data_IF_280532792266
#
_entry.id   IF_280532792266
#
_cell.length_a   1.000
_cell.length_b   1.000
_cell.length_c   1.000
_cell.angle_alpha   90.00
_cell.angle_beta   90.00
_cell.angle_gamma   90.00
#
_symmetry.space_group_name_H-M   'P 1'
#
loop_
_entity.id
_entity.type
_entity.pdbx_description
1 polymer ?
#
# COMPACT_ATOMS: atom_id res chain seq x y z
N UNK A 1 -13.67 -0.43 -21.28
CA UNK A 1 -13.89 -1.90 -21.62
C UNK A 1 -13.41 -2.79 -21.10
N UNK A 2 -12.61 -2.95 -20.71
CA UNK A 2 -11.62 -4.26 -20.22
C UNK A 2 -11.61 -4.75 -18.25
N UNK A 3 -12.59 -5.02 -18.24
CA UNK A 3 -12.65 -5.88 -16.83
C UNK A 3 -12.89 -7.48 -16.94
N UNK A 4 -13.31 -7.84 -18.08
CA UNK A 4 -12.94 -9.34 -17.84
C UNK A 4 -12.46 -10.43 -17.91
N UNK A 5 -10.76 -9.71 -18.52
CA UNK A 5 -9.66 -10.74 -18.21
C UNK A 5 -8.87 -10.69 -16.82
N UNK A 6 -9.38 -9.87 -16.02
CA UNK A 6 -8.75 -10.32 -14.66
C UNK A 6 -9.60 -10.85 -14.18
N UNK A 7 -11.16 -11.29 -14.01
CA UNK A 7 -11.80 -12.43 -13.29
C UNK A 7 -11.65 -13.87 -13.70
N UNK A 8 -10.94 -13.59 -15.28
CA UNK A 8 -10.92 -14.78 -16.06
C UNK A 8 -9.46 -16.08 -15.67
N UNK A 9 -8.94 -14.54 -15.37
CA UNK A 9 -7.27 -15.45 -14.72
C UNK A 9 -7.16 -15.37 -13.39
N UNK A 10 -8.12 -14.78 -12.71
CA UNK A 10 -8.68 -14.74 -11.26
C UNK A 10 -9.00 -16.59 -10.87
N UNK A 11 -10.48 -17.00 -11.89
CA UNK A 11 -11.20 -18.03 -11.74
C UNK A 11 -10.09 -19.53 -11.98
N UNK A 12 -9.07 -19.41 -13.31
CA UNK A 12 -7.79 -19.97 -13.76
C UNK A 12 -7.10 -20.18 -12.72
N UNK A 13 -6.75 -19.32 -11.71
CA UNK A 13 -5.59 -19.36 -10.77
C UNK A 13 -6.04 -20.47 -9.82
N UNK A 14 -7.51 -20.19 -8.89
CA UNK A 14 -7.88 -20.87 -8.17
C UNK A 14 -8.19 -21.77 -8.59
N UNK A 15 -8.86 -22.62 -9.60
CA UNK A 15 -8.97 -23.60 -10.06
C UNK A 15 -7.89 -24.41 -10.35
N UNK A 16 -6.80 -23.90 -10.74
CA UNK A 16 -5.76 -24.64 -10.68
C UNK A 16 -5.03 -25.20 -9.30
N UNK A 17 -4.61 -24.10 -8.42
CA UNK A 17 -4.77 -23.85 -6.83
C UNK A 17 -5.36 -25.04 -6.49
N UNK A 18 -6.71 -25.22 -6.49
CA UNK A 18 -7.35 -26.11 -6.11
C UNK A 18 -7.64 -27.82 -6.51
N UNK A 19 -7.08 -27.44 -7.97
CA UNK A 19 -7.29 -28.96 -8.70
C UNK A 19 -5.52 -29.22 -8.07
N UNK A 20 -4.79 -28.86 -7.67
CA UNK A 20 -3.41 -29.54 -7.29
C UNK A 20 -3.45 -29.61 -5.89
N UNK A 21 -4.31 -29.07 -5.26
CA UNK A 21 -4.59 -29.73 -3.71
C UNK A 21 -4.82 -31.11 -3.29
N UNK A 22 -5.74 -31.36 -4.27
CA UNK A 22 -6.53 -33.04 -4.10
C UNK A 22 -5.35 -34.23 -4.11
N UNK A 23 -4.18 -34.32 -4.30
CA UNK A 23 -3.36 -35.44 -4.52
C UNK A 23 -2.39 -36.02 -3.92
N UNK A 24 -1.62 -35.63 -3.19
CA UNK A 24 -0.67 -35.90 -2.07
C UNK A 24 0.04 -35.04 -1.24
N UNK A 25 0.82 -35.87 -0.13
CA UNK A 25 1.73 -35.03 0.73
C UNK A 25 1.91 -33.69 1.53
N UNK A 26 0.71 -34.02 2.70
CA UNK A 26 0.83 -32.56 3.49
C UNK A 26 2.52 -31.77 3.71
N UNK A 27 3.70 -32.01 3.41
CA UNK A 27 4.71 -30.85 3.11
C UNK A 27 4.87 -30.42 1.92
N UNK A 28 4.65 -31.34 0.55
CA UNK A 28 4.74 -31.03 -0.74
C UNK A 28 3.36 -29.83 -0.35
N UNK A 29 2.26 -29.78 0.18
CA UNK A 29 0.80 -29.21 0.16
C UNK A 29 1.30 -27.54 0.49
N UNK A 30 2.25 -27.50 2.00
CA UNK A 30 2.48 -26.41 2.65
C UNK A 30 3.16 -25.64 2.01
N UNK A 31 4.64 -26.05 0.99
CA UNK A 31 5.40 -25.33 0.35
C UNK A 31 4.69 -25.07 -0.96
N UNK A 32 3.98 -25.32 -1.71
CA UNK A 32 3.22 -25.23 -3.06
C UNK A 32 1.91 -24.34 -2.34
N UNK A 33 1.66 -24.04 -1.56
CA UNK A 33 0.39 -23.03 -0.92
C UNK A 33 1.54 -21.95 -1.01
N UNK A 34 2.59 -21.95 -0.14
CA UNK A 34 3.47 -20.84 -0.07
C UNK A 34 3.79 -19.91 -1.06
N UNK A 35 4.45 -21.31 -2.08
CA UNK A 35 4.91 -20.44 -3.30
C UNK A 35 3.75 -20.17 -4.34
N UNK A 36 2.62 -20.32 -4.19
CA UNK A 36 1.55 -20.11 -4.71
C UNK A 36 0.88 -18.32 -4.28
N UNK A 37 1.28 -18.61 -3.31
CA UNK A 37 0.90 -16.85 -2.39
C UNK A 37 1.96 -16.29 -2.55
N UNK A 38 3.03 -16.34 -2.75
CA UNK A 38 4.27 -15.68 -2.99
C UNK A 38 4.06 -15.18 -4.77
N UNK A 39 4.11 -15.92 -5.60
CA UNK A 39 3.69 -15.91 -6.80
C UNK A 39 2.69 -14.70 -7.13
N UNK A 40 1.48 -15.21 -6.50
CA UNK A 40 -0.06 -13.97 -6.23
C UNK A 40 0.58 -13.00 -6.50
N UNK A 41 1.09 -12.60 -4.94
CA UNK A 41 1.31 -11.45 -4.52
C UNK A 41 2.21 -10.74 -5.30
N UNK A 42 3.35 -11.36 -6.08
CA UNK A 42 4.09 -10.82 -6.97
C UNK A 42 3.35 -10.24 -8.54
N UNK A 43 2.45 -11.11 -8.77
CA UNK A 43 1.62 -10.35 -9.91
C UNK A 43 0.36 -9.21 -9.43
N UNK A 44 0.08 -9.74 -8.26
CA UNK A 44 -0.77 -8.06 -8.01
C UNK A 44 -0.02 -7.18 -8.12
N UNK A 45 1.22 -6.81 -7.47
CA UNK A 45 2.24 -6.14 -7.23
C UNK A 45 2.47 -5.37 -8.41
N UNK A 46 3.19 -6.18 -9.16
CA UNK A 46 3.33 -5.78 -10.84
C UNK A 46 2.08 -5.57 -11.74
N UNK A 47 0.84 -5.98 -11.48
CA UNK A 47 -0.11 -5.10 -12.27
C UNK A 47 -0.33 -4.17 -11.58
N UNK A 48 -0.54 -4.00 -9.68
CA UNK A 48 -0.74 -2.27 -8.79
C UNK A 48 0.56 -1.07 -9.53
N UNK A 49 1.76 -1.53 -9.67
CA UNK A 49 2.73 -0.88 -10.64
C UNK A 49 2.29 -0.81 -12.06
N UNK A 50 2.40 -1.44 -12.83
CA UNK A 50 2.09 -1.47 -14.10
C UNK A 50 0.29 -0.20 -14.07
N UNK A 51 -0.52 -0.69 -13.55
CA UNK A 51 -1.45 0.57 -13.13
C UNK A 51 -1.55 1.90 -12.77
N UNK A 52 -0.54 2.19 -11.97
CA UNK A 52 0.03 3.20 -11.37
C UNK A 52 0.96 4.16 -12.43
N UNK A 53 1.89 3.40 -13.16
CA UNK A 53 2.24 3.51 -14.48
C UNK A 53 1.72 4.15 -15.61
N UNK A 54 0.45 3.20 -15.72
CA UNK A 54 -0.44 3.92 -16.75
C UNK A 54 -1.38 5.35 -16.70
N UNK A 55 -1.75 5.24 -14.83
CA UNK A 55 -2.32 6.12 -14.57
C UNK A 55 -1.47 7.47 -14.30
N UNK A 56 -0.11 7.80 -14.08
CA UNK A 56 0.77 9.01 -14.68
C UNK A 56 1.02 8.93 -15.61
N UNK A 57 1.31 8.36 -16.60
CA UNK A 57 1.00 8.55 -18.08
C UNK A 57 0.34 9.07 -18.86
N UNK A 58 -1.42 8.73 -18.23
CA UNK A 58 -2.96 9.18 -18.68
C UNK A 58 -2.27 10.82 -18.35
N UNK A 59 -1.85 11.21 -17.06
CA UNK A 59 -2.21 12.02 -16.11
C UNK A 59 -1.33 12.86 -16.56
N UNK A 60 -0.35 13.05 -17.22
CA UNK A 60 0.40 13.66 -17.83
C UNK A 60 0.76 13.88 -19.81
N UNK A 61 -0.04 12.97 -20.10
CA UNK A 61 -1.01 13.31 -21.37
C UNK A 61 -1.52 14.79 -21.52
N UNK A 62 -0.81 15.68 -22.53
CA UNK A 62 -1.53 16.99 -22.10
C UNK A 62 -2.75 17.28 -23.08
N UNK A 63 -2.76 16.38 -23.91
CA UNK A 63 -4.23 16.13 -24.61
C UNK A 63 -5.26 15.49 -24.01
N UNK A 64 -5.05 14.81 -22.72
CA UNK A 64 -6.03 14.29 -22.03
C UNK A 64 -6.71 16.03 -20.45
N UNK A 65 -5.78 16.21 -20.56
CA UNK A 65 -5.70 17.77 -19.71
C UNK A 65 -6.68 18.69 -20.59
N UNK A 66 -6.77 18.88 -21.95
CA UNK A 66 -7.23 19.70 -22.96
C UNK A 66 -8.25 19.76 -23.24
N UNK A 67 -8.22 18.47 -23.73
CA UNK A 67 -9.56 17.48 -24.19
C UNK A 67 -10.86 17.82 -23.22
N UNK A 68 -12.38 17.88 -23.30
CA UNK A 68 -13.53 17.56 -22.66
C UNK A 68 -13.62 16.95 -21.69
N UNK A 69 -12.67 16.61 -20.77
CA UNK A 69 -13.04 15.70 -19.73
C UNK A 69 -13.65 16.23 -18.51
N UNK A 70 -14.54 16.50 -17.73
CA UNK A 70 -14.81 17.14 -16.80
C UNK A 70 -13.74 16.98 -15.63
N UNK A 71 -13.58 18.21 -15.10
CA UNK A 71 -12.76 18.27 -13.66
C UNK A 71 -12.77 17.30 -12.74
N UNK A 72 -13.92 16.04 -12.46
CA UNK A 72 -14.04 15.25 -11.56
C UNK A 72 -12.98 13.96 -12.31
N UNK A 73 -13.33 13.82 -13.65
CA UNK A 73 -12.19 12.78 -13.76
C UNK A 73 -10.62 13.20 -13.73
N UNK A 74 -9.76 14.08 -14.11
CA UNK A 74 -8.79 14.70 -13.79
C UNK A 74 -8.72 14.85 -12.37
N UNK A 75 -9.41 15.07 -11.00
CA UNK A 75 -9.69 14.76 -10.08
C UNK A 75 -9.43 13.18 -9.33
N UNK A 76 -10.31 12.59 -9.90
CA UNK A 76 -9.89 11.05 -9.23
C UNK A 76 -8.67 10.26 -10.04
N UNK A 77 -8.34 10.86 -10.86
CA UNK A 77 -7.27 10.19 -11.25
C UNK A 77 -6.14 10.56 -10.53
N UNK A 78 -5.76 11.63 -10.45
CA UNK A 78 -4.88 12.73 -9.10
C UNK A 78 -5.18 11.39 -8.08
N UNK A 79 -6.10 11.78 -7.61
CA UNK A 79 -6.36 11.25 -6.27
C UNK A 79 -6.19 9.71 -6.08
N UNK A 80 -6.71 8.79 -7.39
CA UNK A 80 -6.02 7.29 -7.52
C UNK A 80 -4.38 7.41 -7.73
N UNK A 81 -3.85 8.24 -7.65
CA UNK A 81 -2.01 8.40 -8.04
C UNK A 81 -1.64 8.60 -6.62
N UNK A 82 -2.58 9.55 -5.79
CA UNK A 82 -1.83 9.63 -4.24
C UNK A 82 -2.25 8.73 -3.99
N UNK A 83 -3.59 8.07 -4.04
CA UNK A 83 -3.49 6.83 -3.27
C UNK A 83 -2.95 5.64 -3.45
N UNK A 84 -2.50 5.36 -4.87
CA UNK A 84 -1.35 4.90 -5.07
C UNK A 84 0.40 4.36 -4.74
N UNK A 85 0.31 6.12 -4.35
CA UNK A 85 1.89 6.39 -3.70
C UNK A 85 1.63 5.81 -2.62
N UNK A 86 0.75 5.76 -1.80
CA UNK A 86 0.86 6.14 -0.38
C UNK A 86 0.66 4.64 0.08
N UNK A 87 -0.05 3.31 -0.94
CA UNK A 87 -0.12 2.29 -1.03
C UNK A 87 1.42 1.13 -1.07
N UNK A 88 2.17 2.02 -2.13
CA UNK A 88 3.08 1.58 -2.48
C UNK A 88 3.94 1.28 -1.57
N UNK A 89 4.87 1.95 -0.55
CA UNK A 89 5.64 1.00 0.81
C UNK A 89 4.45 -0.25 1.65
N UNK A 90 3.32 -0.66 1.67
CA UNK A 90 2.72 -1.12 2.15
C UNK A 90 2.56 -2.41 1.53
N UNK A 91 2.51 -2.44 -0.08
CA UNK A 91 2.54 -3.28 -0.79
C UNK A 91 4.13 -3.88 -0.36
N UNK A 92 4.93 -2.98 -1.15
CA UNK A 92 6.51 -3.31 -0.77
C UNK A 92 7.06 -4.80 0.50
N UNK A 93 6.12 -3.69 1.77
CA UNK A 93 6.40 -4.79 2.73
C UNK A 93 5.75 -5.93 3.18
N UNK A 94 4.70 -6.51 2.27
CA UNK A 94 3.78 -6.93 1.92
C UNK A 94 4.67 -8.18 1.06
N UNK A 95 5.36 -7.71 0.43
CA UNK A 95 6.06 -8.64 -0.54
C UNK A 95 7.22 -9.24 0.13
N UNK A 96 7.94 -8.01 0.53
CA UNK A 96 8.88 -8.82 1.63
C UNK A 96 8.79 -10.03 2.44
N UNK A 97 7.68 -9.59 3.35
CA UNK A 97 7.28 -10.60 3.72
C UNK A 97 6.35 -12.11 3.14
N UNK A 98 5.89 -12.00 2.46
CA UNK A 98 5.52 -13.21 1.53
C UNK A 98 6.89 -13.88 0.96
N UNK A 99 8.13 -13.14 0.66
CA UNK A 99 9.57 -14.07 0.02
C UNK A 99 10.39 -14.77 1.53
N UNK A 100 9.71 -13.64 2.52
CA UNK A 100 10.69 -14.01 3.69
C UNK A 100 9.60 -15.24 4.34
N UNK A 101 8.37 -15.24 4.33
CA UNK A 101 7.62 -16.77 4.89
C UNK A 101 7.76 -17.35 4.03
N UNK A 102 8.16 -17.65 2.54
CA UNK A 102 8.31 -18.74 1.23
C UNK A 102 9.72 -19.37 1.81
N UNK A 103 11.07 -18.15 2.14
CA UNK A 103 12.51 -18.79 2.40
C UNK A 103 12.09 -19.93 3.92
N UNK A 104 11.00 -19.40 5.08
CA UNK A 104 11.41 -19.99 6.06
C UNK A 104 10.77 -21.09 6.36
N UNK A 105 9.81 -21.06 5.21
CA UNK A 105 8.82 -22.88 5.08
C UNK A 105 9.78 -23.71 4.20
N UNK A 106 10.55 -22.94 3.47
CA UNK A 106 11.58 -23.70 2.52
C UNK A 106 12.15 -24.60 3.56
N UNK A 107 12.92 -23.45 4.44
CA UNK A 107 13.91 -24.39 5.13
C UNK A 107 13.50 -25.32 6.25
N UNK A 108 11.72 -25.04 6.70
CA UNK A 108 11.39 -25.96 7.60
C UNK A 108 11.38 -27.55 7.19
N UNK A 109 10.89 -27.67 5.61
CA UNK A 109 10.87 -28.83 5.26
C UNK A 109 11.22 -29.32 4.31
N UNK A 110 12.23 -28.73 3.40
CA UNK A 110 13.50 -29.45 2.78
C UNK A 110 14.83 -29.67 3.37
N UNK A 111 15.06 -29.44 4.62
CA UNK A 111 16.38 -29.70 5.47
C UNK A 111 16.15 -30.64 6.51
N UNK A 112 16.21 -31.85 5.80
CA UNK A 112 15.03 -33.07 6.60
C UNK A 112 16.23 -33.65 7.46
N UNK A 113 17.23 -33.36 8.36
CA UNK A 113 18.26 -33.51 9.60
C UNK A 113 18.09 -32.77 10.10
N UNK A 114 16.93 -31.71 10.72
CA UNK A 114 17.03 -30.70 11.63
C UNK A 114 17.08 -31.95 13.25
N UNK A 115 17.58 -31.75 13.94
CA UNK A 115 16.78 -32.27 15.74
C UNK A 115 16.22 -31.27 15.74
N UNK A 116 14.78 -31.85 16.82
CA UNK A 116 13.84 -31.38 17.09
C UNK A 116 14.04 -30.07 17.80
N UNK A 117 15.17 -29.69 18.44
CA UNK A 117 15.67 -28.76 18.66
C UNK A 117 15.62 -27.07 17.92
N UNK A 118 16.18 -27.59 16.47
CA UNK A 118 16.76 -26.42 15.54
C UNK A 118 15.21 -26.09 15.00
N UNK A 119 14.18 -27.00 14.87
CA UNK A 119 12.76 -26.72 14.33
C UNK A 119 12.11 -25.98 15.19
N UNK A 120 12.30 -25.79 16.33
CA UNK A 120 11.31 -25.23 17.68
C UNK A 120 12.69 -23.63 16.86
N UNK A 121 13.35 -23.36 17.19
CA UNK A 121 14.74 -22.51 17.25
C UNK A 121 14.05 -21.80 15.61
N UNK A 122 13.39 -22.44 14.49
CA UNK A 122 12.98 -21.79 13.22
C UNK A 122 11.64 -21.27 13.53
N UNK A 123 11.39 -21.78 14.55
CA UNK A 123 9.67 -21.35 14.48
C UNK A 123 9.53 -20.29 15.54
N UNK A 124 10.01 -20.10 16.55
CA UNK A 124 10.25 -19.10 17.51
C UNK A 124 11.03 -17.45 16.15
N UNK A 125 11.65 -18.12 15.39
CA UNK A 125 12.30 -16.91 15.01
C UNK A 125 11.13 -16.80 13.82
N UNK A 126 10.37 -16.92 13.30
CA UNK A 126 9.75 -17.03 11.80
C UNK A 126 8.75 -16.48 12.85
N UNK A 127 8.10 -16.63 13.94
CA UNK A 127 7.06 -15.86 14.95
C UNK A 127 7.50 -14.71 15.13
N UNK A 128 8.69 -14.53 15.22
CA UNK A 128 9.06 -12.83 15.79
C UNK A 128 9.14 -12.52 14.38
N UNK A 129 9.67 -12.69 13.34
CA UNK A 129 10.10 -12.00 12.47
C UNK A 129 8.55 -11.53 11.40
N UNK A 130 7.86 -12.65 11.67
CA UNK A 130 6.30 -12.07 11.25
C UNK A 130 5.81 -11.20 12.07
N UNK A 131 5.94 -10.87 13.50
CA UNK A 131 5.25 -10.02 14.84
C UNK A 131 5.83 -9.14 14.43
N UNK A 132 7.28 -8.82 13.62
CA UNK A 132 7.68 -7.32 13.74
C UNK A 132 7.79 -7.03 11.91
N UNK A 133 7.13 -7.89 11.52
CA UNK A 133 6.67 -7.42 9.82
C UNK A 133 5.41 -6.93 9.89
N UNK A 134 4.49 -7.40 10.67
CA UNK A 134 2.54 -7.11 11.21
C UNK A 134 2.84 -5.73 11.87
N UNK A 135 4.01 -5.60 12.73
CA UNK A 135 3.82 -4.06 13.25
C UNK A 135 4.44 -3.09 12.10
N UNK A 136 4.97 -3.31 11.43
CA UNK A 136 5.75 -2.76 10.51
C UNK A 136 4.86 -2.42 9.53
N UNK A 137 4.33 -2.98 8.39
CA UNK A 137 3.26 -2.89 7.91
C UNK A 137 1.68 -1.89 8.63
N UNK A 138 1.77 -2.14 9.82
CA UNK A 138 0.79 -1.28 10.48
C UNK A 138 1.00 0.28 10.89
N UNK A 139 2.51 -0.12 10.88
CA UNK A 139 3.03 1.71 11.45
C UNK A 139 3.24 2.24 9.97
N UNK A 140 3.67 1.46 8.74
CA UNK A 140 3.92 2.11 7.39
C UNK A 140 2.41 2.29 6.93
N UNK A 141 1.28 2.11 7.48
CA UNK A 141 -0.50 2.41 7.30
C UNK A 141 -0.69 3.54 7.78
N UNK A 142 0.03 3.73 9.06
CA UNK A 142 -0.24 5.01 9.92
C UNK A 142 0.34 5.97 9.75
N UNK A 143 1.87 5.70 8.86
CA UNK A 143 2.67 6.77 8.71
C UNK A 143 2.31 7.79 7.36
N UNK A 144 2.28 6.19 6.66
CA UNK A 144 1.83 7.59 5.02
C UNK A 144 0.23 7.38 5.19
N UNK A 145 -0.66 7.23 5.65
CA UNK A 145 -2.03 7.69 5.20
C UNK A 145 -1.94 9.20 6.31
N UNK A 146 -2.30 10.17 5.19
CA UNK A 146 -2.26 11.57 6.10
C UNK A 146 -3.50 11.37 7.55
N UNK A 147 -4.22 11.26 7.28
CA UNK A 147 -5.61 11.28 8.40
C UNK A 147 -5.05 10.30 9.53
N UNK A 148 -4.63 9.03 9.29
CA UNK A 148 -4.08 8.29 10.38
C UNK A 148 -2.88 8.97 10.95
N UNK A 149 -2.01 9.21 10.33
CA UNK A 149 -0.84 9.92 10.85
C UNK A 149 -0.88 11.08 11.93
N UNK A 150 -2.12 12.04 11.45
CA UNK A 150 -2.18 13.28 12.21
C UNK A 150 -3.08 12.55 13.29
N UNK A 151 -4.03 11.84 13.57
CA UNK A 151 -4.65 10.84 14.30
C UNK A 151 -3.95 10.60 15.53
N UNK A 152 -3.03 9.20 15.18
CA UNK A 152 -1.54 9.01 15.84
C UNK A 152 -0.51 10.21 16.72
N UNK A 153 -0.41 11.02 16.14
CA UNK A 153 0.46 12.10 16.44
C UNK A 153 -0.43 13.07 17.35
N UNK A 154 -1.54 12.77 17.32
CA UNK A 154 -2.23 14.16 18.19
C UNK A 154 -2.94 12.67 19.58
N UNK A 155 -2.85 11.61 19.69
CA UNK A 155 -2.68 10.23 20.52
C UNK A 155 -1.61 10.51 21.57
N UNK A 156 -0.49 10.49 20.19
CA UNK A 156 1.12 10.56 21.04
C UNK A 156 1.32 11.77 22.07
N UNK A 157 0.91 12.88 21.26
CA UNK A 157 1.05 14.31 22.03
C UNK A 157 0.28 14.29 23.19
N UNK A 158 -1.24 13.32 23.51
CA UNK A 158 -1.95 13.44 24.51
C UNK A 158 -1.35 12.64 25.72
N UNK A 159 -0.70 11.06 25.03
CA UNK A 159 0.24 10.62 26.02
C UNK A 159 1.28 10.91 26.62
N UNK A 160 2.18 11.52 26.06
CA UNK A 160 2.90 12.27 26.59
C UNK A 160 2.81 13.57 27.39
N UNK A 161 1.47 14.15 27.30
CA UNK A 161 0.92 15.24 28.31
C UNK A 161 0.93 14.44 29.54
N UNK A 162 0.55 13.58 29.46
CA UNK A 162 -0.05 12.57 30.93
C UNK A 162 1.25 12.09 31.61
N UNK A 163 2.28 11.95 30.67
CA UNK A 163 3.46 11.61 31.25
C UNK A 163 3.67 12.93 31.63
N UNK A 164 3.66 14.56 31.48
CA UNK A 164 4.30 15.58 32.33
C UNK A 164 5.52 15.77 31.47
N UNK A 165 5.29 15.48 30.31
CA UNK A 165 6.60 15.92 28.95
C UNK A 165 6.07 16.92 28.77
N UNK A 166 6.87 18.20 28.33
CA UNK A 166 6.30 19.38 28.01
C UNK A 166 6.81 19.24 26.35
N UNK A 167 5.50 18.75 25.94
CA UNK A 167 5.88 18.81 24.50
C UNK A 167 4.88 20.05 24.02
N UNK A 168 6.04 20.86 22.71
CA UNK A 168 5.61 22.20 22.35
C UNK A 168 4.52 21.40 21.09
N UNK A 169 2.88 21.11 21.05
CA UNK A 169 2.26 20.82 19.81
C UNK A 169 2.40 21.49 18.54
N UNK A 170 3.23 20.79 17.36
CA UNK A 170 3.10 21.18 16.42
C UNK A 170 1.82 21.34 15.56
N UNK A 171 1.36 22.30 15.68
CA UNK A 171 -0.30 23.05 15.34
C UNK A 171 0.24 22.63 13.73
N UNK A 172 0.02 21.39 13.32
CA UNK A 172 0.08 21.50 11.69
C UNK A 172 -1.42 22.44 11.06
N UNK A 173 -1.19 23.30 10.99
CA UNK A 173 -2.56 23.93 9.75
C UNK A 173 -3.32 23.05 9.10
N UNK A 174 -4.32 22.80 9.13
CA UNK A 174 -5.28 22.08 8.28
C UNK A 174 -4.92 23.10 7.07
N UNK A 175 -4.11 22.96 6.36
CA UNK A 175 -4.61 23.86 5.21
C UNK A 175 -5.58 23.05 4.47
N UNK A 176 -6.57 23.56 4.22
CA UNK A 176 -7.61 23.20 3.39
C UNK A 176 -7.04 24.32 2.42
N UNK A 177 -7.13 24.31 1.05
CA UNK A 177 -6.83 25.53 0.24
C UNK A 177 -8.07 26.40 0.58
N UNK A 178 -7.65 27.36 0.96
CA UNK A 178 -8.23 28.61 0.90
C UNK A 178 -7.80 29.83 0.14
N UNK A 179 -9.02 30.23 -0.09
CA UNK A 179 -8.93 31.13 -1.36
C UNK A 179 -7.97 32.77 -1.08
N UNK A 180 -7.57 33.51 -2.02
CA UNK A 180 -7.15 34.92 -1.36
C UNK A 180 -7.17 35.81 -0.68
N UNK A 181 -8.72 35.56 -0.03
CA UNK A 181 -9.83 36.34 0.99
C UNK A 181 -9.69 35.00 1.94
N UNK A 182 -9.13 33.75 1.94
CA UNK A 182 -9.42 32.99 3.52
C UNK A 182 -10.59 32.45 3.35
N UNK A 183 -11.26 32.34 2.56
CA UNK A 183 -12.71 31.27 2.76
C UNK A 183 -11.77 29.48 1.85
N UNK A 184 -12.52 28.95 3.08
CA UNK A 184 -12.50 27.63 2.36
C UNK A 184 -12.75 27.03 1.04
N UNK A 185 -11.79 26.52 0.28
CA UNK A 185 -12.31 26.74 -1.10
C UNK A 185 -13.23 24.91 -1.29
N UNK A 186 -14.51 25.61 -1.11
CA UNK A 186 -15.44 24.85 -1.43
C UNK A 186 -16.82 25.50 -2.21
N UNK A 187 -16.30 26.14 -3.53
CA UNK A 187 -17.35 26.91 -4.12
C UNK A 187 -16.65 26.71 -5.81
N UNK A 188 -17.06 25.63 -6.46
CA UNK A 188 -17.77 26.10 -7.79
C UNK A 188 -16.98 26.60 -9.05
N UNK A 189 -16.21 27.74 -8.68
CA UNK A 189 -15.78 28.29 -9.99
C UNK A 189 -14.53 27.80 -10.82
N UNK A 190 -14.00 28.00 -11.63
CA UNK A 190 -13.30 27.14 -12.73
C UNK A 190 -11.87 27.45 -12.47
N UNK A 191 -11.83 28.74 -11.97
CA UNK A 191 -10.54 29.25 -11.63
C UNK A 191 -9.63 28.90 -10.41
N UNK A 192 -10.58 28.80 -9.29
CA UNK A 192 -10.61 28.33 -7.85
C UNK A 192 -10.29 26.89 -8.13
N UNK A 193 -10.85 26.17 -8.85
CA UNK A 193 -10.45 24.88 -9.42
C UNK A 193 -8.98 24.75 -9.93
N UNK A 194 -8.91 25.54 -10.86
CA UNK A 194 -6.99 25.14 -11.80
C UNK A 194 -6.40 26.48 -10.50
N UNK A 195 -6.54 26.79 -9.45
CA UNK A 195 -5.59 27.53 -8.52
C UNK A 195 -5.43 26.43 -7.33
N UNK A 196 -6.31 25.25 -7.06
CA UNK A 196 -6.40 24.21 -6.42
C UNK A 196 -5.75 23.04 -6.92
N UNK A 197 -5.71 23.03 -8.06
CA UNK A 197 -5.20 22.12 -8.99
C UNK A 197 -3.40 22.59 -9.51
N UNK A 198 -3.01 23.67 -9.31
CA UNK A 198 -1.66 24.08 -9.43
C UNK A 198 -1.17 23.76 -8.05
N UNK A 199 -1.98 24.43 -7.35
CA UNK A 199 -1.11 24.30 -5.55
C UNK A 199 -0.84 22.39 -5.78
N UNK A 200 -1.85 22.14 -5.19
CA UNK A 200 -1.67 20.23 -5.11
C UNK A 200 -0.12 19.79 -6.37
N UNK A 201 -0.60 20.43 -7.59
CA UNK A 201 0.72 19.99 -8.43
C UNK A 201 1.67 20.45 -8.25
N UNK A 202 2.33 21.77 -7.27
CA UNK A 202 3.25 22.18 -6.32
C UNK A 202 3.39 21.40 -5.42
N UNK A 203 2.84 21.03 -4.60
CA UNK A 203 2.93 19.96 -3.22
C UNK A 203 3.67 18.93 -3.77
N UNK A 204 2.95 17.77 -5.07
CA UNK A 204 3.67 17.07 -5.62
C UNK A 204 5.18 17.03 -5.97
N UNK A 205 5.07 18.08 -6.62
CA UNK A 205 6.87 18.34 -7.12
C UNK A 205 7.54 18.12 -6.03
N UNK A 206 7.27 19.04 -4.29
CA UNK A 206 8.02 19.48 -3.39
C UNK A 206 8.36 17.78 -2.59
N UNK A 207 7.47 16.87 -2.67
CA UNK A 207 7.35 15.76 -2.58
C UNK A 207 8.08 14.65 -3.01
N UNK A 208 8.79 15.17 -4.09
CA UNK A 208 10.09 14.29 -4.78
C UNK A 208 11.61 14.12 -4.11
N UNK A 209 11.83 14.44 -2.76
CA UNK A 209 12.39 14.24 -2.00
C UNK A 209 12.51 13.23 -1.12
#
# INVERSE_FOLDING_TARGET
MEIPYIGITFIICTVLSAGYMAFQHGVVKTVAVQTSIATTSFIYILTFFLLLAYNKKLYRNKSFRRHVHSLTEIYQLSENIRTGRQLVPVFFLHFISAIVTTIFAFFLFYVPYWNSYWLSIIEIVTNCVGAIINFTIQSAIIYFHPLLNRKATLIFVECLKLLKIKVTAIEQPVNFPRTIDGAVLIKKTTEEANEYFRVLHDSWELTKL
#
